data_IF_753419116390
#
_entry.id   IF_753419116390
#
_cell.length_a   1.000
_cell.length_b   1.000
_cell.length_c   1.000
_cell.angle_alpha   90.00
_cell.angle_beta   90.00
_cell.angle_gamma   90.00
#
_symmetry.space_group_name_H-M   'P 1'
#
loop_
_entity.id
_entity.type
_entity.pdbx_description
1 polymer ?
#
# COMPACT_ATOMS: atom_id res chain seq x y z
N UNK A 1 -9.53 4.19 -18.17
CA UNK A 1 -10.35 4.80 -16.65
C UNK A 1 -11.27 3.25 -17.09
N UNK A 2 -11.30 2.78 -16.03
CA UNK A 2 -12.36 1.45 -15.58
C UNK A 2 -13.50 1.86 -14.80
N UNK A 3 -14.87 1.73 -15.53
CA UNK A 3 -16.11 1.87 -14.83
C UNK A 3 -17.49 1.37 -15.65
N UNK A 4 -18.15 0.53 -15.10
CA UNK A 4 -17.77 0.12 -13.53
C UNK A 4 -16.67 -0.96 -13.48
N UNK A 5 -16.32 -1.20 -12.02
CA UNK A 5 -15.40 -2.44 -11.62
C UNK A 5 -16.52 -4.24 -11.65
N UNK A 6 -16.25 -5.00 -11.86
CA UNK A 6 -15.17 -5.32 -12.53
C UNK A 6 -14.68 -5.00 -14.04
N UNK A 7 -13.61 -4.79 -14.75
CA UNK A 7 -12.90 -4.45 -15.91
C UNK A 7 -11.67 -4.67 -15.96
N UNK A 8 -11.44 -4.98 -17.32
CA UNK A 8 -9.72 -4.72 -17.81
C UNK A 8 -9.30 -3.71 -18.62
N UNK A 9 -8.66 -3.20 -18.55
CA UNK A 9 -7.73 -2.43 -19.53
C UNK A 9 -6.23 -3.37 -20.25
N UNK A 10 -5.80 -2.90 -21.15
CA UNK A 10 -4.44 -3.07 -21.59
C UNK A 10 -3.44 -1.85 -21.84
N UNK A 11 -2.77 -2.05 -21.36
CA UNK A 11 -1.09 -1.01 -20.74
C UNK A 11 -0.16 -1.51 -21.40
N UNK A 12 0.60 -1.12 -22.33
CA UNK A 12 1.58 -1.01 -22.57
C UNK A 12 3.01 -1.38 -21.36
N UNK A 13 3.96 -2.36 -21.97
CA UNK A 13 4.88 -3.06 -20.93
C UNK A 13 5.92 -1.47 -20.85
N UNK A 14 5.88 -0.70 -19.44
CA UNK A 14 6.88 0.50 -19.47
C UNK A 14 7.63 0.22 -18.06
N UNK A 15 8.60 0.97 -17.80
CA UNK A 15 9.55 0.88 -16.36
C UNK A 15 8.96 1.69 -15.53
N UNK A 16 7.76 2.52 -15.69
CA UNK A 16 7.00 3.67 -14.85
C UNK A 16 6.34 2.78 -14.39
N UNK A 17 5.86 3.26 -13.04
CA UNK A 17 4.83 2.96 -12.08
C UNK A 17 3.40 3.22 -12.67
N UNK A 18 2.48 2.67 -12.25
CA UNK A 18 1.04 2.59 -12.79
C UNK A 18 0.48 3.10 -11.86
N UNK A 19 -0.18 4.58 -11.88
CA UNK A 19 -0.99 5.49 -10.80
C UNK A 19 -2.70 4.58 -11.08
N UNK A 20 -2.79 4.29 -9.57
CA UNK A 20 -4.17 3.65 -9.78
C UNK A 20 -5.45 4.96 -8.37
N UNK A 21 -6.33 5.25 -9.16
CA UNK A 21 -7.02 5.77 -8.57
C UNK A 21 -8.81 5.08 -8.49
N UNK A 22 -9.00 4.44 -7.03
CA UNK A 22 -10.24 4.05 -6.49
C UNK A 22 -11.26 5.44 -5.96
N UNK A 23 -12.37 5.25 -6.58
CA UNK A 23 -13.55 6.15 -6.02
C UNK A 23 -14.67 4.88 -5.70
N UNK A 24 -15.47 5.07 -4.38
CA UNK A 24 -16.67 4.42 -4.08
C UNK A 24 -17.50 5.29 -3.29
N UNK A 25 -18.43 5.72 -3.74
CA UNK A 25 -19.57 6.32 -2.95
C UNK A 25 -19.75 5.64 -1.31
N UNK A 26 -19.50 6.56 -0.22
CA UNK A 26 -19.53 6.05 1.26
C UNK A 26 -18.30 6.02 1.63
N UNK A 27 -16.77 5.69 1.70
CA UNK A 27 -15.58 5.77 0.93
C UNK A 27 -14.64 6.87 0.52
N UNK A 28 -13.40 7.48 1.17
CA UNK A 28 -12.58 8.16 0.66
C UNK A 28 -11.80 7.69 -0.55
N UNK A 29 -11.30 8.40 -1.06
CA UNK A 29 -10.79 8.91 -2.64
C UNK A 29 -9.51 7.67 -1.91
N UNK A 30 -8.85 6.34 -2.84
CA UNK A 30 -7.49 6.58 -2.58
C UNK A 30 -6.96 6.35 -3.71
N UNK A 31 -5.51 6.40 -3.46
CA UNK A 31 -4.24 6.20 -4.94
C UNK A 31 -3.46 5.35 -4.55
N UNK A 32 -3.03 4.51 -5.27
CA UNK A 32 -2.17 3.66 -5.16
C UNK A 32 -1.26 3.57 -6.68
N UNK A 33 0.33 2.89 -6.58
CA UNK A 33 0.90 2.65 -7.56
C UNK A 33 1.29 0.90 -7.67
N UNK A 34 1.46 0.95 -9.00
CA UNK A 34 1.52 -0.53 -9.25
C UNK A 34 2.42 -0.75 -9.63
N UNK A 35 4.25 -0.56 -9.01
CA UNK A 35 5.49 -0.28 -9.57
C UNK A 35 5.60 -1.51 -10.54
N UNK A 36 6.80 -1.40 -11.28
CA UNK A 36 7.01 -2.57 -12.66
C UNK A 36 8.35 -2.94 -11.59
N UNK A 37 9.15 -2.68 -11.42
CA UNK A 37 10.46 -3.17 -10.28
C UNK A 37 10.27 -2.76 -8.76
N UNK A 38 10.56 -3.99 -7.74
CA UNK A 38 10.36 -3.21 -6.25
C UNK A 38 11.74 -2.54 -6.32
N UNK A 39 11.02 -1.20 -5.90
CA UNK A 39 11.72 -0.30 -5.32
C UNK A 39 11.43 -0.05 -3.88
N UNK A 40 12.62 0.38 -3.00
CA UNK A 40 12.52 0.26 -1.57
C UNK A 40 11.71 1.81 -1.36
N UNK A 41 11.50 3.02 -2.27
CA UNK A 41 10.79 3.78 -2.26
C UNK A 41 9.26 4.16 -2.49
N UNK A 42 9.02 2.96 -3.23
CA UNK A 42 7.17 2.88 -3.02
C UNK A 42 6.99 2.67 -1.62
N UNK A 43 7.53 2.22 -1.05
CA UNK A 43 6.80 2.48 0.86
C UNK A 43 6.38 3.79 0.57
N UNK A 44 6.93 4.79 0.13
CA UNK A 44 6.27 6.37 0.77
C UNK A 44 4.49 6.26 -0.23
N UNK A 45 4.83 5.81 -1.47
CA UNK A 45 3.73 5.70 -2.07
C UNK A 45 2.21 4.88 -1.67
N UNK A 46 2.85 3.88 -0.49
CA UNK A 46 1.69 3.31 -0.50
C UNK A 46 0.95 3.58 0.58
N UNK A 47 1.49 5.08 1.37
CA UNK A 47 1.14 5.80 2.05
C UNK A 47 0.02 6.95 1.69
N UNK A 48 -0.28 6.48 -0.02
CA UNK A 48 -0.88 8.08 -0.23
C UNK A 48 -2.80 7.63 -0.44
N UNK A 49 -3.18 6.23 0.12
CA UNK A 49 -4.84 6.49 -0.13
C UNK A 49 -5.22 4.87 0.19
N UNK A 50 -4.50 3.91 0.98
CA UNK A 50 -4.57 2.73 1.12
C UNK A 50 -3.74 1.42 1.00
N UNK A 51 -3.97 0.18 2.11
CA UNK A 51 -2.90 -0.77 2.17
C UNK A 51 -2.73 -1.34 0.66
N UNK A 52 -1.94 -1.10 -0.14
CA UNK A 52 -1.34 -1.74 -1.06
C UNK A 52 -0.88 -3.59 -0.67
N UNK A 53 -1.79 -4.76 -0.18
CA UNK A 53 -1.24 -5.81 -0.74
C UNK A 53 -0.67 -6.44 -1.63
N UNK A 54 0.66 -6.17 -1.73
CA UNK A 54 1.83 -6.66 -2.51
C UNK A 54 2.03 -8.27 -2.08
N UNK A 55 1.42 -9.20 -2.87
CA UNK A 55 1.30 -10.38 -2.80
C UNK A 55 2.49 -10.15 -4.44
N UNK A 56 4.21 -10.68 -3.68
CA UNK A 56 4.89 -10.88 -4.89
C UNK A 56 5.07 -12.14 -4.73
N UNK A 57 4.83 -12.75 -6.04
CA UNK A 57 5.09 -14.08 -6.59
C UNK A 57 7.01 -13.91 -7.06
N UNK A 58 7.48 -14.15 -6.20
CA UNK A 58 9.00 -14.29 -6.24
C UNK A 58 9.70 -15.40 -7.30
N UNK A 59 9.31 -15.84 -8.59
CA UNK A 59 9.69 -16.69 -9.70
C UNK A 59 9.44 -16.56 -11.15
N UNK A 60 10.22 -15.29 -11.39
CA UNK A 60 10.99 -15.41 -12.83
C UNK A 60 11.38 -14.43 -12.65
N UNK A 61 12.86 -14.76 -13.33
CA UNK A 61 13.94 -13.99 -13.93
C UNK A 61 13.50 -12.69 -15.14
N UNK A 62 12.64 -12.28 -15.00
CA UNK A 62 11.95 -11.73 -16.09
C UNK A 62 12.04 -10.08 -16.47
N UNK A 63 12.67 -9.29 -17.50
CA UNK A 63 13.00 -7.97 -17.14
C UNK A 63 11.24 -7.38 -17.32
N UNK A 64 10.89 -6.31 -16.29
CA UNK A 64 9.70 -5.57 -16.37
C UNK A 64 8.80 -6.74 -16.62
N UNK A 65 7.91 -6.98 -14.97
CA UNK A 65 6.90 -7.54 -15.14
C UNK A 65 6.28 -6.64 -13.94
N UNK A 66 5.06 -6.02 -14.22
CA UNK A 66 4.50 -5.16 -12.88
C UNK A 66 3.84 -6.26 -12.28
N UNK A 67 3.52 -6.01 -10.65
CA UNK A 67 2.97 -6.74 -9.97
C UNK A 67 1.67 -7.14 -10.82
N UNK A 68 1.65 -8.77 -9.95
CA UNK A 68 0.58 -9.72 -10.47
C UNK A 68 -1.05 -9.35 -9.82
N UNK A 69 -0.40 -8.41 -8.76
CA UNK A 69 -1.55 -8.63 -7.83
C UNK A 69 -1.16 -7.36 -6.96
N UNK A 70 -2.24 -6.20 -6.98
CA UNK A 70 -2.12 -5.50 -6.19
C UNK A 70 -3.54 -4.78 -5.39
N UNK A 71 -3.98 -4.76 -3.70
CA UNK A 71 -5.08 -4.13 -3.16
C UNK A 71 -5.08 -3.16 -2.84
N UNK A 72 -5.62 -2.30 -2.93
CA UNK A 72 -5.99 -0.84 -2.65
C UNK A 72 -7.69 -1.42 -1.72
N UNK A 73 -7.39 -0.90 -0.21
CA UNK A 73 -8.58 -0.85 0.38
C UNK A 73 -9.21 0.89 0.99
N UNK A 74 -9.61 0.72 0.67
CA UNK A 74 -10.71 2.17 0.91
C UNK A 74 -10.93 2.21 2.45
N UNK A 75 -10.87 3.78 2.70
CA UNK A 75 -11.42 3.71 3.85
C UNK A 75 -12.84 4.51 3.97
N UNK A 76 -13.65 4.17 5.03
CA UNK A 76 -15.43 4.86 5.18
C UNK A 76 -14.90 6.08 5.63
N UNK A 77 -15.90 6.53 4.57
CA UNK A 77 -15.97 8.33 5.11
C UNK A 77 -16.32 8.33 6.54
N UNK A 78 -17.57 7.62 6.62
CA UNK A 78 -18.01 7.29 8.35
C UNK A 78 -17.98 6.24 8.59
N UNK A 79 -17.91 5.93 10.27
CA UNK A 79 -17.85 4.49 10.90
C UNK A 79 -19.21 4.60 11.56
N UNK A 80 -19.87 3.43 11.79
CA UNK A 80 -21.39 3.26 12.81
C UNK A 80 -20.40 3.56 14.04
N UNK A 81 -19.48 3.38 14.97
CA UNK A 81 -19.20 3.80 16.24
C UNK A 81 -17.71 3.47 16.14
N UNK A 82 -17.20 4.22 17.54
CA UNK A 82 -15.59 4.21 17.63
C UNK A 82 -15.01 2.38 17.39
N UNK A 83 -15.89 1.89 18.17
CA UNK A 83 -15.42 0.61 18.28
C UNK A 83 -15.10 -0.11 16.38
N UNK A 84 -16.33 0.17 15.72
CA UNK A 84 -16.15 -0.22 14.09
C UNK A 84 -14.57 0.47 13.53
N UNK A 85 -14.64 1.69 14.07
CA UNK A 85 -13.83 2.53 13.52
C UNK A 85 -12.19 1.77 13.67
N UNK A 86 -12.19 1.47 15.13
CA UNK A 86 -10.94 1.34 16.05
C UNK A 86 -10.44 0.44 15.34
N UNK A 87 -11.45 -1.25 15.50
CA UNK A 87 -10.96 -2.03 14.50
C UNK A 87 -10.54 -2.05 13.23
N UNK A 88 -11.64 -1.51 12.29
CA UNK A 88 -10.35 -0.93 11.31
C UNK A 88 -9.43 -0.69 11.34
N UNK A 89 -8.98 0.28 11.55
CA UNK A 89 -7.26 1.05 11.79
C UNK A 89 -6.67 -0.05 12.28
N UNK A 90 -7.10 -0.72 13.32
CA UNK A 90 -6.10 -1.84 14.06
C UNK A 90 -5.50 -3.00 12.92
N UNK A 91 -6.87 -3.41 12.15
CA UNK A 91 -6.55 -4.62 11.46
C UNK A 91 -5.57 -3.68 10.01
N UNK A 92 -5.94 -2.59 9.67
CA UNK A 92 -4.61 -1.73 9.06
C UNK A 92 -3.40 -1.62 9.36
N UNK A 93 -3.68 -1.08 10.47
CA UNK A 93 -1.34 -1.39 11.29
C UNK A 93 -0.90 -2.42 11.01
N UNK A 94 -2.09 -4.05 11.47
CA UNK A 94 -1.16 -4.95 11.85
C UNK A 94 -0.85 -5.62 10.14
N UNK A 95 -2.21 -4.94 9.21
CA UNK A 95 -1.51 -5.41 7.79
C UNK A 95 -0.35 -5.05 7.07
N UNK A 96 -0.37 -4.04 7.82
CA UNK A 96 0.74 -2.45 7.43
C UNK A 96 2.09 -3.30 7.89
N UNK A 97 2.08 -3.66 9.33
CA UNK A 97 3.41 -4.26 9.77
C UNK A 97 3.78 -5.04 9.02
N UNK A 98 2.97 -6.33 8.98
CA UNK A 98 3.32 -7.25 8.47
C UNK A 98 4.05 -6.68 6.43
N UNK A 99 3.93 -6.52 6.09
CA UNK A 99 3.82 -5.56 5.13
C UNK A 99 5.84 -5.31 4.71
N UNK A 100 5.26 -4.37 6.21
CA UNK A 100 6.55 -3.99 6.01
C UNK A 100 7.94 -4.74 6.67
N UNK A 101 7.79 -5.57 7.37
CA UNK A 101 8.23 -6.86 7.96
C UNK A 101 9.02 -7.51 6.78
N UNK A 102 7.82 -8.17 5.48
CA UNK A 102 8.16 -8.80 4.19
C UNK A 102 8.84 -8.32 3.67
N UNK A 103 9.24 -6.77 3.45
CA UNK A 103 9.74 -5.74 2.53
C UNK A 103 11.26 -5.55 3.40
N UNK A 104 11.56 -5.79 4.60
CA UNK A 104 12.79 -6.27 4.83
C UNK A 104 13.33 -7.37 4.80
N UNK A 105 12.48 -8.48 5.12
CA UNK A 105 13.41 -9.25 4.93
C UNK A 105 13.51 -9.45 3.18
N UNK A 106 12.99 -9.13 2.38
CA UNK A 106 13.20 -8.84 1.19
C UNK A 106 14.28 -7.96 0.77
N UNK A 107 14.30 -6.83 1.38
CA UNK A 107 15.89 -6.28 0.86
C UNK A 107 16.81 -7.00 1.70
N UNK A 108 16.84 -7.45 2.61
CA UNK A 108 17.76 -8.45 3.21
C UNK A 108 18.88 -9.80 2.88
N UNK A 109 17.88 -10.05 2.09
CA UNK A 109 18.05 -11.38 0.65
C UNK A 109 18.43 -11.16 -0.48
N UNK A 110 18.42 -9.83 -0.76
CA UNK A 110 18.76 -9.12 -2.28
C UNK A 110 19.63 -8.54 -2.41
N UNK A 111 20.24 -7.29 -1.50
CA UNK A 111 20.53 -6.14 -1.50
C UNK A 111 22.51 -7.01 -0.42
N UNK A 112 23.40 -6.33 -1.40
CA UNK A 112 24.88 -6.29 -0.63
C UNK A 112 25.06 -5.62 0.22
N UNK A 113 26.25 -5.65 0.88
CA UNK A 113 26.31 -4.75 2.32
C UNK A 113 25.79 -3.58 2.57
N UNK A 114 26.50 -2.67 1.74
CA UNK A 114 26.70 -1.34 1.55
C UNK A 114 25.54 -0.73 1.44
N UNK A 115 24.38 -1.32 0.61
CA UNK A 115 23.35 -0.57 -0.22
C UNK A 115 22.42 -1.29 0.87
N UNK A 116 22.37 -2.24 1.21
CA UNK A 116 21.12 -3.20 2.48
C UNK A 116 21.31 -2.01 3.51
N UNK A 117 22.16 -1.40 4.49
CA UNK A 117 22.10 -0.80 4.83
C UNK A 117 21.24 0.56 5.17
N UNK A 118 21.20 1.05 3.82
CA UNK A 118 20.99 2.29 3.39
C UNK A 118 19.19 1.98 2.90
N UNK A 119 18.80 0.86 2.47
CA UNK A 119 17.66 0.51 1.92
C UNK A 119 16.61 -0.27 3.46
N UNK A 120 17.32 -0.34 4.14
CA UNK A 120 16.67 -0.97 5.44
C UNK A 120 15.98 -0.10 6.23
N UNK A 121 17.46 1.33 6.19
CA UNK A 121 16.94 2.54 7.12
C UNK A 121 15.82 3.73 6.20
N UNK A 122 15.91 3.24 4.96
CA UNK A 122 14.44 4.01 3.93
C UNK A 122 13.40 3.03 4.43
N UNK A 123 13.33 1.97 4.22
CA UNK A 123 12.12 1.23 4.67
C UNK A 123 12.06 1.26 6.23
N UNK A 124 12.74 1.70 7.43
CA UNK A 124 12.48 1.71 8.51
C UNK A 124 11.70 3.22 9.05
N UNK A 125 12.31 4.28 8.27
CA UNK A 125 11.83 5.72 8.10
C UNK A 125 9.93 5.68 7.42
N UNK A 126 9.89 4.93 6.25
CA UNK A 126 9.11 4.71 5.53
C UNK A 126 7.57 4.17 6.57
N UNK A 127 8.33 2.97 7.14
CA UNK A 127 7.43 2.40 8.63
C UNK A 127 6.57 3.47 9.47
N UNK A 128 7.57 4.13 9.58
CA UNK A 128 7.30 4.77 10.59
C UNK A 128 6.38 5.80 10.78
N UNK A 129 6.62 6.40 8.96
CA UNK A 129 5.83 7.24 8.64
C UNK A 129 4.59 6.91 8.16
N UNK A 130 4.33 5.76 7.87
CA UNK A 130 3.26 4.87 7.36
C UNK A 130 2.22 4.99 9.12
N UNK A 131 3.06 4.25 9.82
CA UNK A 131 2.02 3.90 11.24
C UNK A 131 1.29 5.16 11.61
N UNK A 132 2.46 6.45 11.13
CA UNK A 132 1.86 8.06 12.16
C UNK A 132 1.05 8.52 11.62
N UNK A 133 1.23 8.01 10.02
CA UNK A 133 -0.17 8.16 9.28
C UNK A 133 -1.47 7.74 9.34
N UNK A 134 -1.65 6.05 9.49
CA UNK A 134 -2.42 5.36 9.79
C UNK A 134 -3.27 5.73 11.32
N UNK A 135 -2.58 6.38 12.42
CA UNK A 135 -3.33 6.87 13.29
C UNK A 135 -3.55 8.29 13.29
N UNK A 136 -3.71 8.92 12.36
CA UNK A 136 -3.72 10.11 11.75
C UNK A 136 -5.22 10.30 11.30
N UNK A 137 -5.30 9.35 10.06
CA UNK A 137 -6.22 9.12 9.73
C UNK A 137 -7.57 8.54 10.34
N UNK A 138 -6.79 7.48 11.56
CA UNK A 138 -8.12 7.13 12.62
C UNK A 138 -8.42 8.17 13.73
N UNK A 139 -7.70 9.20 14.02
CA UNK A 139 -7.94 10.14 14.66
C UNK A 139 -9.05 11.33 13.70
N UNK A 140 -8.76 11.18 12.39
CA UNK A 140 -9.63 11.95 11.75
C UNK A 140 -10.74 11.61 11.24
N UNK A 141 -11.09 10.50 11.66
CA UNK A 141 -11.66 9.54 10.86
C UNK A 141 -13.74 9.69 11.77
N UNK A 142 -14.78 10.37 10.74
CA UNK A 142 -15.86 10.74 11.58
C UNK A 142 -16.63 9.18 11.84
N UNK A 143 -17.25 9.51 13.07
CA UNK A 143 -17.94 8.52 13.71
C UNK A 143 -19.57 8.93 13.24
N UNK A 144 -20.36 8.44 12.94
CA UNK A 144 -21.74 8.56 12.51
C UNK A 144 -22.04 9.17 14.18
N UNK A 145 -22.77 10.08 14.13
CA UNK A 145 -23.30 10.71 15.68
C UNK A 145 -24.95 9.54 15.81
N UNK A 146 -25.00 9.57 16.97
CA UNK A 146 -26.70 8.84 17.65
C UNK A 146 -27.23 9.28 17.04
#
# INVERSE_FOLDING_TARGET
>A
MINPTPGSISIEKSHDAIDVSCTKNGFLDAVGSVGSKFQPMTFGNILFGGIIGVVVDAASGATAEYETQVTITLTPNEFPGAEARDKFFDQRRESFIVQAKQVKQRIESMCNENECQKQLRLAAEGEKAGLARIEAERQAANIKGP
#
